data_IF_180274209572
#
_entry.id   IF_180274209572
#
_cell.length_a   1.000
_cell.length_b   1.000
_cell.length_c   1.000
_cell.angle_alpha   90.00
_cell.angle_beta   90.00
_cell.angle_gamma   90.00
#
_symmetry.space_group_name_H-M   'P 1'
#
loop_
_entity.id
_entity.type
_entity.pdbx_description
1 polymer ?
#
# COMPACT_ATOMS: atom_id res chain seq x y z
N UNK A 1 18.00 -54.39 -1.22
CA UNK A 1 18.63 -53.52 -2.40
C UNK A 1 18.18 -51.85 -2.04
N UNK A 2 17.45 -51.91 -1.05
CA UNK A 2 16.76 -50.06 -0.80
C UNK A 2 17.32 -49.51 0.20
N UNK A 3 18.80 -50.31 0.65
CA UNK A 3 19.80 -49.15 1.84
C UNK A 3 20.64 -48.71 0.93
N UNK A 4 20.98 -49.02 -0.69
CA UNK A 4 21.69 -48.04 -1.13
C UNK A 4 21.13 -47.01 -2.11
N UNK A 5 19.92 -47.20 -1.69
CA UNK A 5 19.07 -45.59 -2.51
C UNK A 5 19.09 -44.56 -1.25
N UNK A 6 18.67 -44.64 -0.11
CA UNK A 6 18.56 -44.17 1.33
C UNK A 6 19.49 -42.86 0.84
N UNK A 7 20.88 -42.64 1.02
CA UNK A 7 21.76 -41.52 0.87
C UNK A 7 21.44 -40.68 -0.63
N UNK A 8 21.10 -40.80 -1.50
CA UNK A 8 20.66 -40.52 -2.54
C UNK A 8 19.70 -39.59 -2.60
N UNK A 9 18.57 -40.17 -2.13
CA UNK A 9 17.21 -39.21 -1.72
C UNK A 9 17.19 -38.35 -0.90
N UNK A 10 18.45 -38.94 0.46
CA UNK A 10 18.40 -38.05 1.18
C UNK A 10 19.69 -36.71 0.78
N UNK A 11 20.55 -36.92 -0.12
CA UNK A 11 21.34 -35.87 -0.65
C UNK A 11 20.35 -34.90 -1.56
N UNK A 12 19.51 -35.52 -2.13
CA UNK A 12 18.53 -34.87 -3.38
C UNK A 12 17.56 -34.09 -2.36
N UNK A 13 17.11 -34.27 -1.54
CA UNK A 13 16.21 -33.47 -0.67
C UNK A 13 17.13 -32.68 0.26
N UNK A 14 18.31 -32.91 0.82
CA UNK A 14 18.63 -31.65 1.40
C UNK A 14 19.65 -30.71 0.20
N UNK A 15 19.99 -30.87 -1.03
CA UNK A 15 20.11 -30.08 -2.08
C UNK A 15 19.13 -29.13 -2.12
N UNK A 16 17.84 -29.51 -2.24
CA UNK A 16 16.55 -28.80 -2.56
C UNK A 16 16.03 -27.79 -1.56
N UNK A 17 16.74 -28.62 -0.27
CA UNK A 17 16.04 -27.72 0.70
C UNK A 17 16.53 -26.12 1.21
N UNK A 18 18.69 -26.72 0.90
CA UNK A 18 18.95 -25.88 0.55
C UNK A 18 18.84 -24.85 -0.32
N UNK A 19 18.63 -24.88 -1.07
CA UNK A 19 18.02 -23.84 -2.67
C UNK A 19 17.02 -23.24 -2.73
N UNK A 20 15.62 -24.20 -1.86
CA UNK A 20 14.63 -23.45 -1.18
C UNK A 20 15.16 -22.40 -0.32
N UNK A 21 15.80 -22.66 1.15
CA UNK A 21 16.64 -21.77 1.75
C UNK A 21 17.10 -20.34 1.46
N UNK A 22 17.99 -20.52 0.59
CA UNK A 22 18.39 -19.40 -0.58
C UNK A 22 17.88 -18.87 -0.74
N UNK A 23 16.87 -18.92 -1.21
CA UNK A 23 16.47 -18.33 -2.13
C UNK A 23 15.04 -17.50 -1.37
N UNK A 24 14.52 -18.38 -0.27
CA UNK A 24 13.47 -17.59 1.00
C UNK A 24 14.75 -16.46 1.81
N UNK A 25 16.06 -16.46 2.01
CA UNK A 25 16.77 -15.84 2.70
C UNK A 25 17.20 -14.66 2.11
N UNK A 26 17.18 -14.44 1.00
CA UNK A 26 17.48 -13.51 -0.74
C UNK A 26 16.21 -12.84 -0.38
N UNK A 27 15.19 -13.45 -0.23
CA UNK A 27 13.79 -12.67 -0.52
C UNK A 27 13.23 -11.82 1.28
N UNK A 28 13.72 -12.92 2.00
CA UNK A 28 13.11 -12.19 3.17
C UNK A 28 14.30 -11.08 3.61
N UNK A 29 15.85 -11.07 3.35
CA UNK A 29 16.77 -9.82 3.42
C UNK A 29 16.34 -8.60 2.66
N UNK A 30 15.61 -8.69 1.70
CA UNK A 30 15.44 -7.72 0.39
C UNK A 30 13.92 -7.03 0.72
N UNK A 31 13.08 -8.32 1.60
CA UNK A 31 11.85 -7.73 2.04
C UNK A 31 11.75 -6.70 3.88
N UNK A 32 12.59 -6.77 4.48
CA UNK A 32 13.16 -6.41 5.71
C UNK A 32 13.74 -4.35 5.69
N UNK A 33 12.57 -3.85 5.92
CA UNK A 33 13.09 -2.57 5.34
C UNK A 33 14.28 -2.29 6.67
N UNK A 34 15.15 -1.89 6.71
CA UNK A 34 16.46 -1.35 7.29
C UNK A 34 16.12 -0.38 8.44
N UNK A 35 15.61 -1.06 9.80
CA UNK A 35 15.68 -0.24 10.89
C UNK A 35 16.98 0.64 10.83
N UNK A 36 17.02 2.20 10.37
CA UNK A 36 17.91 3.31 10.83
C UNK A 36 17.24 3.89 12.47
N UNK A 37 18.33 3.43 13.25
CA UNK A 37 17.54 3.60 14.37
C UNK A 37 18.70 3.23 15.44
N UNK A 38 19.86 3.68 15.00
CA UNK A 38 21.28 3.40 16.11
C UNK A 38 21.31 4.81 16.54
N UNK A 39 20.73 5.16 17.57
CA UNK A 39 20.91 5.99 17.97
C UNK A 39 22.23 5.58 19.45
N UNK A 40 23.39 5.83 18.92
CA UNK A 40 24.39 5.54 20.18
C UNK A 40 24.14 6.88 21.06
N UNK A 41 23.87 6.94 22.26
CA UNK A 41 24.05 7.70 23.60
C UNK A 41 25.02 8.56 23.39
N UNK A 42 24.37 9.83 22.68
CA UNK A 42 25.21 11.22 23.00
C UNK A 42 24.98 11.66 24.49
N UNK A 43 26.24 11.42 25.24
CA UNK A 43 26.70 11.96 26.67
C UNK A 43 25.75 13.24 27.03
N UNK A 44 24.50 13.29 27.94
CA UNK A 44 24.18 14.13 28.92
C UNK A 44 25.09 14.76 29.64
N UNK A 45 25.18 15.76 29.14
CA UNK A 45 25.76 17.02 30.08
C UNK A 45 25.96 18.40 29.80
N UNK A 46 24.46 19.04 29.98
CA UNK A 46 24.76 20.05 30.52
C UNK A 46 23.38 20.81 30.58
N UNK A 47 22.95 21.31 31.98
CA UNK A 47 22.12 21.77 32.56
C UNK A 47 21.56 23.35 31.84
N UNK A 48 20.98 24.18 32.30
CA UNK A 48 19.41 25.07 31.50
C UNK A 48 20.05 26.11 31.72
N UNK A 49 19.70 26.80 30.54
CA UNK A 49 20.00 28.41 30.31
C UNK A 49 19.87 28.85 28.86
N UNK A 50 18.16 29.02 28.71
CA UNK A 50 17.79 30.43 27.55
C UNK A 50 16.57 29.69 27.22
N UNK A 51 15.34 29.54 28.02
CA UNK A 51 14.16 30.25 27.51
C UNK A 51 14.15 31.64 27.12
N UNK A 52 14.41 32.42 26.46
CA UNK A 52 14.29 33.56 25.88
C UNK A 52 14.47 33.57 24.11
N UNK A 53 14.04 32.84 23.11
CA UNK A 53 14.02 33.64 22.14
C UNK A 53 12.48 33.11 21.54
N UNK A 54 12.03 33.75 21.76
CA UNK A 54 10.80 33.49 21.33
C UNK A 54 10.51 34.90 20.29
N UNK A 55 10.35 35.08 19.08
CA UNK A 55 10.28 36.17 18.31
C UNK A 55 12.02 36.43 17.43
N UNK A 56 12.03 35.92 16.57
CA UNK A 56 11.25 36.36 14.95
C UNK A 56 11.69 35.27 13.67
N UNK A 57 11.36 34.18 13.24
CA UNK A 57 11.47 33.93 12.19
C UNK A 57 9.61 33.55 12.19
N UNK A 58 9.69 34.05 10.82
CA UNK A 58 8.48 34.13 10.03
C UNK A 58 9.79 33.24 8.61
N UNK A 59 10.00 32.13 9.05
CA UNK A 59 9.94 31.22 7.82
C UNK A 59 9.38 30.22 7.19
N UNK A 60 8.66 30.76 6.34
CA UNK A 60 7.78 30.04 5.04
C UNK A 60 8.54 28.68 5.25
N UNK A 61 8.45 27.43 5.53
CA UNK A 61 8.20 26.06 5.23
C UNK A 61 7.19 26.15 3.96
N UNK A 62 7.05 25.87 2.99
CA UNK A 62 6.25 25.50 2.57
C UNK A 62 5.79 24.25 2.65
N UNK A 63 4.83 24.28 3.53
CA UNK A 63 3.62 23.02 3.70
C UNK A 63 3.49 22.55 2.37
N UNK A 64 3.90 21.48 2.10
CA UNK A 64 3.99 20.84 0.99
C UNK A 64 2.34 20.10 1.01
N UNK A 65 1.29 21.35 0.91
CA UNK A 65 -0.15 20.93 0.84
C UNK A 65 -0.38 19.84 -0.43
N UNK A 66 -1.28 19.23 -0.51
CA UNK A 66 -1.53 17.94 -1.25
C UNK A 66 -2.24 19.23 -2.65
N UNK A 67 -1.25 19.04 -3.45
CA UNK A 67 -1.97 19.59 -4.75
C UNK A 67 -2.09 18.10 -5.74
N UNK A 68 -3.76 18.51 -5.62
CA UNK A 68 -4.89 17.59 -6.89
C UNK A 68 -3.95 17.80 -7.97
N UNK A 69 -4.26 16.57 -8.71
CA UNK A 69 -3.38 16.26 -10.18
C UNK A 69 -4.68 17.05 -10.93
N UNK A 70 -4.11 17.77 -12.19
CA UNK A 70 -4.86 18.14 -12.79
C UNK A 70 -5.97 17.39 -13.54
N UNK A 71 -7.67 17.45 -13.89
CA UNK A 71 -8.28 16.64 -14.34
C UNK A 71 -8.07 16.41 -15.93
N UNK A 72 -7.06 16.67 -16.56
CA UNK A 72 -6.79 16.54 -17.76
C UNK A 72 -6.23 15.04 -18.66
N UNK A 73 -5.45 14.80 -17.32
CA UNK A 73 -5.46 13.03 -17.47
C UNK A 73 -5.52 12.56 -16.54
N UNK A 74 -5.98 11.19 -17.06
CA UNK A 74 -5.51 10.32 -15.81
C UNK A 74 -4.83 9.78 -15.38
N UNK A 75 -4.66 10.12 -13.72
CA UNK A 75 -2.87 10.09 -13.16
C UNK A 75 -2.86 8.61 -12.22
N UNK A 76 -4.44 8.47 -12.11
CA UNK A 76 -5.11 6.76 -11.59
C UNK A 76 -5.87 5.91 -12.59
N UNK A 77 -5.99 4.64 -12.32
CA UNK A 77 -6.54 3.74 -12.65
C UNK A 77 -7.47 2.51 -12.08
N UNK A 78 -8.09 2.60 -11.95
CA UNK A 78 -8.69 1.04 -11.26
C UNK A 78 -8.50 0.23 -12.56
N UNK A 79 -7.24 -1.01 -12.23
CA UNK A 79 -6.99 -1.54 -12.94
C UNK A 79 -7.50 -3.01 -13.22
N UNK A 80 -8.34 -3.53 -11.93
CA UNK A 80 -9.09 -4.85 -12.21
C UNK A 80 -9.51 -5.07 -10.53
N UNK A 81 -11.34 -5.30 -11.05
CA UNK A 81 -11.53 -6.00 -9.63
C UNK A 81 -11.75 -7.55 -9.55
N UNK A 82 -11.05 -8.23 -8.58
CA UNK A 82 -10.86 -9.08 -8.10
C UNK A 82 -11.80 -10.38 -7.15
N UNK A 83 -12.79 -11.25 -7.87
CA UNK A 83 -13.47 -12.03 -7.24
C UNK A 83 -14.88 -11.35 -7.12
N UNK A 84 -15.32 -10.47 -8.06
CA UNK A 84 -16.84 -9.57 -7.40
C UNK A 84 -17.81 -10.69 -6.94
N UNK A 85 -18.52 -10.40 -5.59
CA UNK A 85 -19.81 -11.24 -5.48
C UNK A 85 -19.02 -12.29 -3.98
N UNK A 86 -17.61 -12.70 -3.54
CA UNK A 86 -17.02 -13.33 -2.79
C UNK A 86 -15.81 -12.48 -1.95
N UNK A 87 -16.74 -12.07 -0.73
CA UNK A 87 -16.14 -11.48 0.32
C UNK A 87 -14.65 -11.72 0.58
N UNK A 88 -14.57 -13.11 0.63
CA UNK A 88 -13.31 -13.45 1.16
C UNK A 88 -11.62 -12.97 0.54
N UNK A 89 -12.37 -13.05 -0.88
CA UNK A 89 -11.46 -12.78 -2.18
C UNK A 89 -11.46 -11.47 -2.91
N UNK A 90 -12.56 -10.50 -2.71
CA UNK A 90 -12.87 -9.94 -3.60
C UNK A 90 -12.12 -8.11 -2.95
N UNK A 91 -11.21 -7.89 -4.32
CA UNK A 91 -10.31 -7.00 -3.71
C UNK A 91 -10.42 -5.94 -5.35
N UNK A 92 -10.00 -4.78 -5.09
CA UNK A 92 -9.61 -3.69 -6.22
C UNK A 92 -8.09 -3.59 -6.19
N UNK A 93 -7.53 -3.44 -7.48
CA UNK A 93 -6.44 -3.11 -7.74
C UNK A 93 -6.24 -1.81 -8.31
N UNK A 94 -5.68 -0.75 -7.97
CA UNK A 94 -5.48 0.54 -7.93
C UNK A 94 -4.03 0.59 -8.97
N UNK A 95 -4.01 1.04 -9.53
CA UNK A 95 -2.55 1.27 -10.35
C UNK A 95 -2.38 2.99 -10.84
N UNK A 96 -0.88 3.63 -10.09
CA UNK A 96 -0.64 4.88 -10.79
C UNK A 96 -0.51 5.23 -11.70
N UNK A 97 -0.34 6.01 -12.89
CA UNK A 97 -0.65 5.95 -13.97
C UNK A 97 0.48 7.04 -13.86
N UNK A 98 1.47 7.33 -15.39
CA UNK A 98 2.81 8.50 -15.25
C UNK A 98 3.80 8.50 -13.83
N UNK A 99 4.49 9.73 -14.19
CA UNK A 99 5.36 9.71 -12.70
C UNK A 99 5.20 10.66 -11.61
N UNK A 100 5.90 10.66 -11.02
CA UNK A 100 5.63 11.46 -9.62
C UNK A 100 5.00 10.15 -8.41
N UNK A 101 4.74 11.15 -7.12
CA UNK A 101 3.98 10.72 -5.87
C UNK A 101 2.29 11.29 -6.04
N UNK A 102 1.22 10.65 -5.62
CA UNK A 102 -0.02 11.26 -5.54
C UNK A 102 -0.48 10.81 -4.19
N UNK A 103 -0.64 11.71 -3.45
CA UNK A 103 -1.25 11.64 -2.34
C UNK A 103 -3.12 11.33 -2.68
N UNK A 104 -3.43 10.07 -1.70
CA UNK A 104 -4.67 9.86 -1.78
C UNK A 104 -5.50 10.28 -1.11
N UNK A 105 -4.97 10.74 0.08
CA UNK A 105 -6.04 11.10 1.66
C UNK A 105 -7.17 11.69 0.75
N UNK A 106 -8.28 11.62 1.50
CA UNK A 106 -9.78 11.89 1.46
C UNK A 106 -10.15 11.38 -0.02
N UNK A 107 -9.58 10.93 -0.61
CA UNK A 107 -10.12 9.75 -1.97
C UNK A 107 -11.02 8.73 -1.73
N UNK A 108 -12.08 8.65 -2.28
CA UNK A 108 -13.39 8.10 -2.15
C UNK A 108 -13.12 6.71 -3.27
N UNK A 109 -13.69 5.82 -3.26
CA UNK A 109 -14.24 4.54 -3.87
C UNK A 109 -15.56 4.45 -3.86
N UNK A 110 -16.52 4.93 -4.85
CA UNK A 110 -17.62 4.45 -4.57
C UNK A 110 -18.08 3.38 -5.43
N UNK A 111 -19.35 2.81 -4.59
CA UNK A 111 -19.81 1.66 -5.35
C UNK A 111 -21.67 2.26 -5.89
N UNK A 112 -22.02 1.20 -6.39
CA UNK A 112 -23.34 1.37 -7.03
C UNK A 112 -24.60 1.67 -6.18
N UNK A 113 -24.21 0.80 -5.11
CA UNK A 113 -24.99 0.69 -3.53
C UNK A 113 -25.07 1.40 -2.70
N UNK A 114 -24.34 2.59 -3.29
CA UNK A 114 -23.90 4.00 -1.83
C UNK A 114 -22.70 4.09 -1.33
N UNK A 115 -22.38 2.57 -1.04
CA UNK A 115 -21.41 2.98 -0.09
C UNK A 115 -20.19 3.24 -0.57
N UNK A 116 -19.31 4.03 0.53
CA UNK A 116 -17.98 4.92 0.22
C UNK A 116 -17.07 4.52 1.07
N UNK A 117 -16.01 4.00 0.50
CA UNK A 117 -14.17 3.78 1.18
C UNK A 117 -13.55 4.76 0.57
N UNK A 118 -13.15 5.84 2.34
CA UNK A 118 -12.24 6.68 2.25
C UNK A 118 -10.77 6.22 1.80
N UNK A 119 -10.14 6.94 2.03
CA UNK A 119 -8.82 6.67 1.42
C UNK A 119 -7.73 7.38 2.94
N UNK A 120 -7.00 6.46 3.52
CA UNK A 120 -5.90 7.10 4.64
C UNK A 120 -5.00 8.24 4.12
N UNK A 121 -4.64 8.90 5.41
CA UNK A 121 -2.96 9.13 4.31
C UNK A 121 -2.17 8.48 4.21
N UNK A 122 -1.96 7.97 2.23
CA UNK A 122 -1.53 7.45 1.67
C UNK A 122 -0.79 7.78 0.56
N UNK A 123 0.44 8.20 0.52
CA UNK A 123 0.90 8.33 -0.91
C UNK A 123 1.11 7.00 -1.85
N UNK A 124 0.83 7.06 -2.76
CA UNK A 124 1.15 5.84 -4.29
C UNK A 124 2.50 6.81 -5.13
N UNK A 125 3.72 5.86 -4.98
CA UNK A 125 4.30 6.73 -6.19
C UNK A 125 4.55 6.33 -7.65
N UNK A 126 5.52 6.66 -7.93
CA UNK A 126 5.17 5.81 -9.41
C UNK A 126 5.43 4.70 -9.50
N UNK A 127 4.75 3.93 -10.87
CA UNK A 127 4.11 2.67 -10.69
C UNK A 127 3.78 2.14 -9.61
N UNK A 128 3.47 2.48 -8.79
CA UNK A 128 2.91 2.16 -7.22
C UNK A 128 1.37 1.00 -7.89
N UNK A 129 1.06 0.42 -6.73
CA UNK A 129 -0.29 -0.20 -6.77
C UNK A 129 -1.12 -0.62 -5.88
N UNK A 130 -1.96 -0.79 -5.24
CA UNK A 130 -2.48 -0.47 -3.93
C UNK A 130 -3.65 -1.39 -4.39
N UNK A 131 -3.63 -2.42 -3.19
CA UNK A 131 -4.84 -3.41 -3.40
C UNK A 131 -5.73 -3.31 -2.13
N UNK A 132 -7.40 -3.22 -2.24
CA UNK A 132 -8.06 -2.69 -1.74
C UNK A 132 -9.21 -4.07 -1.03
N UNK A 133 -9.17 -4.37 -0.37
CA UNK A 133 -9.99 -5.77 -0.15
C UNK A 133 -11.57 -5.10 0.61
N UNK A 134 -12.22 -5.80 0.36
CA UNK A 134 -13.64 -5.32 0.84
C UNK A 134 -14.05 -5.78 2.07
N UNK A 135 -13.15 -6.94 2.68
CA UNK A 135 -13.46 -7.96 3.92
C UNK A 135 -12.78 -6.69 5.15
N UNK A 136 -12.74 -7.28 6.33
CA UNK A 136 -11.99 -6.43 7.79
C UNK A 136 -10.70 -7.27 7.50
N UNK A 137 -9.71 -6.38 7.92
CA UNK A 137 -8.86 -6.76 7.90
C UNK A 137 -7.39 -5.79 8.55
N UNK A 138 -6.26 -5.55 8.22
CA UNK A 138 -5.69 -4.39 8.73
C UNK A 138 -4.76 -3.91 7.61
N UNK A 139 -4.82 -2.23 7.71
CA UNK A 139 -4.13 -1.69 6.47
C UNK A 139 -3.17 -2.02 6.84
N UNK A 140 -2.12 -1.96 5.37
CA UNK A 140 -0.50 -1.51 5.05
C UNK A 140 -0.95 -0.39 4.14
N UNK A 141 0.37 -0.38 3.76
CA UNK A 141 0.73 0.92 2.80
C UNK A 141 0.19 0.48 1.28
N UNK A 142 0.66 -0.67 1.14
CA UNK A 142 -0.07 -1.46 -0.34
C UNK A 142 -1.56 -2.41 -0.18
N UNK A 143 -2.46 -2.82 0.94
CA UNK A 143 -3.17 -3.32 1.11
C UNK A 143 -3.87 -2.12 2.19
N UNK A 144 -5.02 -2.12 1.12
CA UNK A 144 -6.55 -1.39 2.34
C UNK A 144 -7.31 -2.72 2.66
N UNK A 145 -8.26 -2.27 3.89
CA UNK A 145 -9.25 -3.13 4.11
C UNK A 145 -10.19 -2.36 4.69
N UNK A 146 -11.85 -2.51 3.65
CA UNK A 146 -12.71 -2.08 3.57
C UNK A 146 -13.91 -2.02 5.18
N UNK A 147 -13.86 -3.40 5.67
CA UNK A 147 -14.23 -3.86 6.44
C UNK A 147 -15.94 -4.32 6.45
N UNK A 148 -15.81 -4.18 5.29
CA UNK A 148 -17.77 -4.88 4.83
C UNK A 148 -17.50 -6.20 5.37
N UNK A 149 -19.00 -6.49 5.76
CA UNK A 149 -19.24 -7.52 5.84
C UNK A 149 -20.23 -8.41 4.69
N UNK A 150 -20.48 -7.82 3.88
CA UNK A 150 -20.64 -8.28 2.17
C UNK A 150 -20.06 -7.88 0.97
N UNK A 151 -19.62 -8.99 0.08
CA UNK A 151 -18.89 -8.57 -0.97
C UNK A 151 -19.56 -7.12 -1.86
N UNK A 152 -18.88 -5.87 -2.00
CA UNK A 152 -19.57 -4.49 -2.40
C UNK A 152 -19.53 -4.38 -3.54
N UNK A 153 -19.10 -5.53 -4.61
CA UNK A 153 -19.62 -5.40 -6.33
C UNK A 153 -20.06 -6.79 -6.59
N UNK A 154 -20.80 -6.76 -8.28
CA UNK A 154 -20.83 -7.93 -8.68
C UNK A 154 -20.88 -8.26 -10.28
N UNK A 155 -20.70 -8.57 -10.82
CA UNK A 155 -20.52 -8.63 -12.40
C UNK A 155 -21.61 -7.66 -12.93
N UNK A 156 -20.97 -6.49 -13.49
CA UNK A 156 -21.77 -5.48 -14.12
C UNK A 156 -21.77 -4.31 -13.58
N UNK A 157 -21.05 -4.16 -12.17
CA UNK A 157 -21.23 -3.62 -11.62
C UNK A 157 -20.32 -2.39 -11.86
N UNK A 158 -20.56 -0.95 -11.73
CA UNK A 158 -19.43 0.19 -11.74
C UNK A 158 -18.66 0.32 -10.51
N UNK A 159 -17.50 0.73 -10.76
CA UNK A 159 -16.14 0.99 -9.54
C UNK A 159 -16.14 2.96 -9.99
N UNK A 160 -16.57 3.75 -9.49
CA UNK A 160 -16.16 4.98 -9.29
C UNK A 160 -15.17 5.65 -8.27
N UNK A 161 -13.91 5.61 -8.68
CA UNK A 161 -13.24 6.76 -8.04
C UNK A 161 -13.19 8.36 -8.03
N UNK A 162 -13.50 9.17 -6.93
CA UNK A 162 -13.27 10.27 -6.52
C UNK A 162 -12.24 10.78 -5.94
N UNK A 163 -12.13 12.17 -6.20
CA UNK A 163 -10.80 12.90 -5.11
C UNK A 163 -11.87 13.75 -4.06
N UNK A 164 -10.94 14.35 -3.49
CA UNK A 164 -11.12 14.43 -2.34
C UNK A 164 -12.59 15.93 -2.70
N UNK A 165 -12.69 16.77 -3.60
CA UNK A 165 -13.63 17.78 -4.42
C UNK A 165 -14.79 17.31 -4.87
N UNK A 166 -14.37 15.90 -4.77
CA UNK A 166 -15.52 15.20 -5.96
C UNK A 166 -15.77 14.50 -7.20
N UNK A 167 -14.68 15.40 -7.74
CA UNK A 167 -14.63 15.24 -9.05
C UNK A 167 -14.14 13.78 -9.54
N UNK A 168 -14.92 12.76 -10.58
CA UNK A 168 -14.69 11.43 -10.95
C UNK A 168 -12.98 11.33 -11.84
N UNK A 169 -12.44 10.68 -11.34
CA UNK A 169 -10.68 10.66 -11.78
C UNK A 169 -10.37 9.09 -12.38
N UNK A 170 -11.52 8.26 -12.19
CA UNK A 170 -11.30 7.04 -12.62
C UNK A 170 -13.09 6.53 -12.65
N UNK A 171 -13.14 4.87 -13.37
CA UNK A 171 -14.40 4.82 -13.15
C UNK A 171 -14.21 3.27 -14.34
N UNK A 172 -14.63 2.02 -13.71
CA UNK A 172 -14.55 0.67 -14.09
C UNK A 172 -15.49 0.30 -14.31
N UNK A 173 -15.80 -1.19 -15.41
CA UNK A 173 -16.84 -1.55 -15.12
C UNK A 173 -16.59 -2.95 -15.32
N UNK A 174 -17.10 -4.14 -14.12
CA UNK A 174 -16.43 -5.35 -13.82
C UNK A 174 -17.32 -6.26 -14.80
N UNK A 175 -16.57 -6.73 -15.68
CA UNK A 175 -17.37 -7.94 -16.68
C UNK A 175 -17.63 -8.85 -16.06
#
# INVERSE_FOLDING_TARGET
MLKRLLPYILLNILVSALTTLIVLSLWDRAQRPALIGQNPASLASATPEAVLELQTSMAMLPSATPTLPSLDRAWITIAEVLAPGDLEHEAILLKRLGDGDLWLMGWRLLTPRGQSFEFPNLTLSKNGSIRIYTRRGNNTVIELYWGLETAAWRRGDKVRLLDPEGNLRAEYVIP
#
